data_IF_437607800190
#
_entry.id   IF_437607800190
#
_cell.length_a   1.000
_cell.length_b   1.000
_cell.length_c   1.000
_cell.angle_alpha   90.00
_cell.angle_beta   90.00
_cell.angle_gamma   90.00
#
_symmetry.space_group_name_H-M   'P 1'
#
loop_
_entity.id
_entity.type
_entity.pdbx_description
1 polymer ?
#
# COMPACT_ATOMS: atom_id res chain seq x y z
N UNK A 1 -8.42 1.50 12.20
CA UNK A 1 -7.38 0.76 12.99
C UNK A 1 -8.18 -0.57 13.35
N UNK A 2 -7.99 -1.41 13.56
CA UNK A 2 -7.88 -3.20 13.98
C UNK A 2 -7.33 -3.53 15.22
N UNK A 3 -5.86 -3.22 15.08
CA UNK A 3 -5.55 -3.37 16.57
C UNK A 3 -4.56 -2.04 16.86
N UNK A 4 -3.69 -1.92 17.90
CA UNK A 4 -3.12 -1.19 18.67
C UNK A 4 -1.75 -1.24 18.43
N UNK A 5 -0.78 -0.25 17.86
CA UNK A 5 0.30 -1.09 17.33
C UNK A 5 1.07 -0.84 18.82
N UNK A 6 2.37 -1.99 17.78
CA UNK A 6 3.05 -2.81 19.03
C UNK A 6 4.13 -1.57 18.88
N UNK A 7 5.38 -0.94 19.60
CA UNK A 7 6.31 -0.49 19.64
C UNK A 7 7.13 -0.92 19.03
N UNK A 8 7.72 -2.50 19.51
CA UNK A 8 8.78 -3.33 18.95
C UNK A 8 9.12 -4.02 17.70
N UNK A 9 7.39 -3.83 17.27
CA UNK A 9 7.67 -4.29 15.62
C UNK A 9 7.99 -3.36 14.60
N UNK A 10 8.20 -4.26 13.70
CA UNK A 10 7.90 -3.21 12.06
C UNK A 10 6.84 -3.21 10.71
N UNK A 11 6.60 -1.85 11.14
CA UNK A 11 5.64 -1.86 10.07
C UNK A 11 5.63 -1.46 8.24
N UNK A 12 4.88 -1.61 7.79
CA UNK A 12 5.04 -1.33 6.50
C UNK A 12 3.69 -0.42 6.10
N UNK A 13 3.55 0.89 5.72
CA UNK A 13 2.61 1.74 5.47
C UNK A 13 2.69 1.84 3.66
N UNK A 14 1.95 1.08 2.86
CA UNK A 14 1.88 1.29 1.45
C UNK A 14 0.54 2.81 1.00
N UNK A 15 0.33 2.80 -0.31
CA UNK A 15 -0.52 3.91 -0.25
C UNK A 15 -0.46 3.50 -1.74
N UNK A 16 -1.72 3.09 -2.50
CA UNK A 16 -1.84 3.05 -3.90
C UNK A 16 -2.78 4.15 -4.37
N UNK A 17 -2.30 5.39 -4.55
CA UNK A 17 -2.89 6.37 -4.74
C UNK A 17 -3.72 6.61 -6.03
N UNK A 18 -5.15 7.60 -6.01
CA UNK A 18 -6.16 7.33 -7.08
C UNK A 18 -5.98 8.88 -7.83
N UNK A 19 -6.75 9.38 -8.09
CA UNK A 19 -7.18 10.73 -9.02
C UNK A 19 -8.22 11.41 -8.41
N UNK A 20 -8.66 10.76 -7.38
CA UNK A 20 -9.65 11.45 -6.25
C UNK A 20 -11.06 11.70 -6.92
N UNK A 21 -11.27 10.99 -7.49
CA UNK A 21 -12.74 12.26 -8.52
C UNK A 21 -13.97 11.42 -8.20
N UNK A 22 -14.10 10.30 -7.55
CA UNK A 22 -14.66 9.30 -7.54
C UNK A 22 -15.06 8.64 -8.28
N UNK A 23 -14.08 8.34 -9.04
CA UNK A 23 -13.47 6.44 -9.89
C UNK A 23 -13.50 5.73 -8.96
N UNK A 24 -11.77 5.28 -9.42
CA UNK A 24 -10.71 4.65 -8.34
C UNK A 24 -10.77 4.77 -6.66
N UNK A 25 -10.76 4.04 -6.20
CA UNK A 25 -10.26 4.70 -4.83
C UNK A 25 -8.83 4.56 -4.68
N UNK A 26 -7.95 5.45 -3.55
CA UNK A 26 -6.94 5.76 -3.24
C UNK A 26 -6.90 4.67 -1.64
N UNK A 27 -6.11 3.48 -1.64
CA UNK A 27 -5.97 3.42 -0.54
C UNK A 27 -4.61 3.06 0.59
N UNK A 28 -4.80 2.78 1.35
CA UNK A 28 -3.23 2.77 2.55
C UNK A 28 -3.79 1.39 3.23
N UNK A 29 -2.44 0.71 3.29
CA UNK A 29 -2.44 -0.38 4.06
C UNK A 29 -1.38 -0.40 5.28
N UNK A 30 -1.60 -0.69 6.15
CA UNK A 30 -0.98 -0.53 7.37
C UNK A 30 -0.73 -2.11 7.44
N UNK A 31 0.12 -3.05 7.90
CA UNK A 31 0.99 -4.14 7.90
C UNK A 31 1.85 -4.14 8.99
N UNK A 32 1.82 -4.85 10.08
CA UNK A 32 2.82 -5.56 11.05
C UNK A 32 3.68 -6.52 10.32
N UNK A 33 5.02 -6.40 10.20
CA UNK A 33 5.72 -7.54 9.14
C UNK A 33 5.90 -8.58 9.59
N UNK A 34 6.40 -8.63 10.79
CA UNK A 34 6.78 -9.62 11.83
C UNK A 34 5.39 -10.39 11.76
N UNK A 35 4.40 -10.30 11.95
CA UNK A 35 3.61 -11.37 12.12
C UNK A 35 2.98 -11.18 11.01
N UNK A 36 2.45 -10.50 9.69
CA UNK A 36 2.13 -10.40 9.01
C UNK A 36 0.86 -9.79 9.01
N UNK A 37 0.37 -9.42 9.94
CA UNK A 37 -1.14 -8.91 10.25
C UNK A 37 -1.49 -7.47 9.82
N UNK A 38 -2.86 -7.45 9.48
CA UNK A 38 -3.36 -6.15 8.99
C UNK A 38 -3.81 -5.54 10.25
N UNK A 39 -3.03 -3.88 10.46
CA UNK A 39 -3.21 -3.31 11.41
C UNK A 39 -4.42 -2.32 11.51
N UNK A 40 -4.28 -1.50 10.24
CA UNK A 40 -4.89 -0.68 9.64
C UNK A 40 -5.27 -0.33 8.21
N UNK A 41 -6.18 0.22 7.76
CA UNK A 41 -6.28 0.57 6.40
C UNK A 41 -7.15 1.92 5.99
N UNK A 42 -7.05 2.64 5.01
CA UNK A 42 -7.39 3.32 4.80
C UNK A 42 -8.29 3.38 3.38
N UNK A 43 -9.37 3.68 2.88
CA UNK A 43 -9.81 4.00 1.59
C UNK A 43 -10.55 4.83 1.31
N UNK A 44 -10.38 6.02 0.09
CA UNK A 44 -11.26 6.97 -0.43
C UNK A 44 -11.32 7.34 -1.95
N UNK A 45 -12.32 6.97 -2.68
CA UNK A 45 -12.31 7.81 -4.17
C UNK A 45 -12.39 9.50 -4.19
N UNK A 46 -12.89 9.92 -3.46
CA UNK A 46 -12.86 11.51 -3.68
C UNK A 46 -11.72 12.57 -3.13
N UNK A 47 -10.65 11.81 -1.97
CA UNK A 47 -9.38 12.71 -1.47
C UNK A 47 -8.95 12.64 -2.91
N UNK A 48 -8.52 14.49 -2.95
CA UNK A 48 -7.48 14.40 -3.64
C UNK A 48 -5.72 14.05 -3.43
N UNK A 49 -4.72 14.35 -3.97
CA UNK A 49 -3.65 13.66 -4.34
C UNK A 49 -2.74 13.95 -2.62
N UNK A 50 -2.68 15.15 -2.66
CA UNK A 50 -2.64 15.91 -1.34
C UNK A 50 -3.09 15.68 -0.05
N UNK A 51 -4.09 15.31 0.07
CA UNK A 51 -5.11 14.74 0.85
C UNK A 51 -4.73 13.31 1.39
N UNK A 52 -4.38 12.30 0.36
CA UNK A 52 -4.04 10.97 0.26
C UNK A 52 -2.99 10.72 1.07
N UNK A 53 -1.92 11.56 0.36
CA UNK A 53 -0.50 11.85 1.32
C UNK A 53 -0.34 12.31 2.35
N UNK A 54 -1.36 13.20 2.47
CA UNK A 54 -1.42 13.85 3.99
C UNK A 54 -1.64 12.77 4.87
N UNK A 55 -2.68 11.83 4.93
CA UNK A 55 -3.52 10.77 5.39
C UNK A 55 -2.01 9.62 5.97
N UNK A 56 -1.53 9.55 4.83
CA UNK A 56 -0.29 8.41 4.73
C UNK A 56 0.41 9.08 5.98
N UNK A 57 1.12 10.34 5.67
CA UNK A 57 1.79 10.56 6.81
C UNK A 57 1.42 10.94 8.14
N UNK A 58 -0.07 11.30 8.44
CA UNK A 58 -0.78 10.92 9.65
C UNK A 58 -0.50 9.91 10.11
N UNK A 59 -0.69 8.57 9.15
CA UNK A 59 -0.69 7.37 9.97
C UNK A 59 0.51 6.80 10.64
N UNK A 60 1.41 7.32 9.68
CA UNK A 60 2.55 7.23 9.95
C UNK A 60 3.18 7.83 10.88
N UNK A 61 2.72 8.99 11.47
CA UNK A 61 2.98 9.73 12.41
C UNK A 61 2.36 9.31 13.57
N UNK A 62 0.98 8.66 13.85
CA UNK A 62 0.55 8.04 15.10
C UNK A 62 1.18 6.97 14.98
N UNK A 63 1.97 6.25 14.29
CA UNK A 63 2.41 5.02 14.85
C UNK A 63 3.84 5.51 15.10
N UNK A 64 4.43 6.49 15.15
CA UNK A 64 5.46 7.25 15.50
C UNK A 64 5.01 7.34 16.98
N UNK A 65 3.93 8.16 17.56
CA UNK A 65 3.34 8.52 18.84
C UNK A 65 3.58 7.43 19.34
N UNK A 66 2.96 6.65 18.71
CA UNK A 66 2.50 5.25 19.66
C UNK A 66 3.65 4.29 20.08
N UNK A 67 5.25 5.04 19.55
CA UNK A 67 6.31 4.54 20.06
C UNK A 67 7.03 3.76 18.96
N UNK A 68 6.33 3.23 17.54
CA UNK A 68 7.05 2.39 16.39
C UNK A 68 8.19 3.02 15.91
N UNK A 69 9.28 2.55 16.11
CA UNK A 69 10.55 3.51 14.94
C UNK A 69 11.24 2.59 14.10
N UNK A 70 10.68 0.91 13.67
CA UNK A 70 10.63 0.47 12.55
C UNK A 70 9.70 0.53 11.66
N UNK A 71 9.30 1.87 10.98
CA UNK A 71 8.58 1.98 9.81
C UNK A 71 8.92 2.40 8.26
N UNK A 72 8.25 1.05 7.50
CA UNK A 72 8.74 1.34 6.08
C UNK A 72 7.55 1.55 5.12
N UNK A 73 7.94 2.61 4.58
CA UNK A 73 6.70 2.62 3.40
C UNK A 73 6.89 3.04 1.99
N UNK A 74 5.66 3.14 1.35
CA UNK A 74 5.95 3.23 -0.16
C UNK A 74 5.01 3.53 -0.86
N UNK A 75 4.81 4.48 -1.88
CA UNK A 75 4.13 4.54 -2.76
C UNK A 75 3.80 3.72 -4.56
N UNK A 76 3.20 3.09 -4.45
CA UNK A 76 2.60 3.10 -5.87
C UNK A 76 3.15 4.04 -7.49
N UNK A 77 4.39 3.43 -7.71
CA UNK A 77 4.66 4.70 -8.89
C UNK A 77 4.46 4.15 -10.21
N UNK A 78 3.01 4.43 -10.01
CA UNK A 78 1.90 4.32 -11.67
C UNK A 78 1.92 6.12 -12.13
N UNK A 79 1.09 6.45 -12.98
CA UNK A 79 1.01 8.03 -14.00
C UNK A 79 0.35 8.15 -12.93
N UNK A 80 -0.34 7.94 -11.66
CA UNK A 80 -1.03 8.74 -10.65
C UNK A 80 -0.01 8.94 -9.66
N UNK A 81 0.63 7.88 -9.04
CA UNK A 81 1.89 7.83 -8.34
C UNK A 81 2.85 8.66 -8.42
N UNK A 82 2.92 9.02 -9.83
CA UNK A 82 3.93 10.01 -10.08
C UNK A 82 3.50 11.59 -9.10
N UNK A 83 2.52 11.79 -9.32
CA UNK A 83 1.85 13.42 -8.72
C UNK A 83 2.25 12.80 -7.11
N UNK A 84 1.52 11.65 -6.61
CA UNK A 84 1.70 11.88 -5.22
C UNK A 84 3.14 11.64 -4.81
N UNK A 85 4.36 11.26 -5.60
CA UNK A 85 5.62 11.82 -5.36
C UNK A 85 6.43 12.82 -5.28
N UNK A 86 5.61 13.68 -6.43
CA UNK A 86 5.90 14.58 -6.04
C UNK A 86 5.24 16.15 -5.37
N UNK A 87 4.09 15.50 -4.49
CA UNK A 87 3.90 15.77 -3.17
C UNK A 87 4.87 15.57 -2.10
N UNK A 88 4.92 14.67 -2.41
CA UNK A 88 5.68 13.80 -0.55
C UNK A 88 7.61 14.93 -0.90
N UNK A 89 7.95 14.94 -2.33
CA UNK A 89 8.68 15.43 -2.37
C UNK A 89 8.72 17.36 -1.94
N UNK A 90 7.81 17.57 -2.56
CA UNK A 90 7.35 19.15 -2.09
C UNK A 90 7.15 19.32 -0.85
N UNK A 91 6.16 18.45 0.31
CA UNK A 91 6.81 18.24 1.28
C UNK A 91 7.71 18.05 2.06
N UNK A 92 8.45 17.59 1.82
CA UNK A 92 9.80 17.31 2.06
C UNK A 92 9.53 15.85 3.17
N UNK A 93 10.28 14.89 2.53
CA UNK A 93 10.21 13.54 2.74
C UNK A 93 10.80 13.36 4.19
N UNK A 94 11.58 14.17 4.57
CA UNK A 94 11.91 14.14 6.55
C UNK A 94 10.36 14.77 7.25
N UNK A 95 9.94 14.60 6.69
CA UNK A 95 8.40 15.34 7.15
C UNK A 95 7.84 13.91 7.53
N UNK A 96 7.73 12.71 7.01
CA UNK A 96 7.64 11.45 6.91
C UNK A 96 8.11 10.51 8.07
N UNK A 97 7.44 10.20 9.10
CA UNK A 97 8.82 8.64 10.07
C UNK A 97 8.41 7.65 9.08
N UNK A 98 9.74 7.68 9.48
CA UNK A 98 10.51 6.30 8.82
C UNK A 98 10.80 6.16 7.41
N UNK A 99 11.13 4.99 6.86
CA UNK A 99 12.48 4.89 5.42
C UNK A 99 10.91 4.52 4.33
N UNK A 100 11.52 5.25 3.52
CA UNK A 100 10.97 5.44 1.81
C UNK A 100 11.45 4.46 1.47
N UNK A 101 11.01 3.25 0.78
CA UNK A 101 11.21 2.34 0.33
C UNK A 101 11.02 2.90 -1.82
N UNK A 102 12.38 2.53 -2.36
CA UNK A 102 12.83 2.47 -3.49
C UNK A 102 12.78 0.99 -4.00
N UNK A 103 12.73 0.69 -5.24
CA UNK A 103 12.83 -0.28 -6.14
C UNK A 103 14.70 -0.15 -6.54
N UNK A 104 14.95 -1.48 -6.19
CA UNK A 104 16.18 -1.84 -5.89
C UNK A 104 16.95 -1.27 -7.81
N UNK A 105 17.97 -0.28 -7.60
CA UNK A 105 18.58 0.15 -9.02
C UNK A 105 18.90 -1.59 -9.64
N UNK A 106 18.67 -1.60 -10.99
CA UNK A 106 18.71 -2.11 -11.95
C UNK A 106 20.13 -1.87 -12.40
N UNK A 107 20.86 -2.42 -12.69
CA UNK A 107 22.13 -2.12 -13.60
C UNK A 107 22.05 -1.27 -15.10
N UNK A 108 22.31 -0.05 -14.81
CA UNK A 108 22.19 0.74 -16.15
C UNK A 108 20.93 1.71 -15.99
N UNK A 109 19.99 1.68 -14.58
CA UNK A 109 18.87 2.44 -14.94
C UNK A 109 19.22 3.37 -14.01
N UNK A 110 18.14 4.85 -13.92
CA UNK A 110 17.97 5.27 -12.72
C UNK A 110 17.29 4.51 -11.41
N UNK A 111 17.45 4.91 -10.17
CA UNK A 111 16.61 4.77 -9.01
C UNK A 111 15.56 5.40 -9.63
N UNK A 112 14.49 4.58 -9.42
CA UNK A 112 12.77 4.95 -9.13
C UNK A 112 12.35 4.95 -7.73
N UNK A 113 11.71 6.35 -7.59
CA UNK A 113 11.20 6.20 -6.21
C UNK A 113 10.16 5.71 -6.42
N UNK A 114 9.48 5.14 -5.12
CA UNK A 114 8.11 4.46 -4.94
C UNK A 114 8.05 2.89 -5.73
N UNK A 115 7.37 2.20 -6.11
CA UNK A 115 6.93 0.84 -6.38
C UNK A 115 6.63 0.89 -7.28
N UNK A 116 6.89 0.21 -8.61
CA UNK A 116 6.13 0.51 -9.90
C UNK A 116 5.36 -1.08 -9.91
N UNK A 117 4.61 -0.89 -9.78
CA UNK A 117 3.61 -2.08 -10.43
C UNK A 117 3.82 -2.65 -12.06
N UNK A 118 4.25 -3.28 -12.37
CA UNK A 118 4.44 -4.37 -13.87
C UNK A 118 3.77 -5.07 -13.63
N UNK A 119 3.21 -5.73 -14.75
CA UNK A 119 2.77 -7.29 -14.49
C UNK A 119 3.41 -8.66 -14.45
N UNK A 120 4.32 -8.42 -14.26
CA UNK A 120 5.27 -9.27 -13.71
C UNK A 120 5.19 -9.35 -12.40
N UNK A 121 5.68 -7.85 -11.65
CA UNK A 121 5.42 -8.05 -10.37
C UNK A 121 4.26 -8.26 -9.77
N UNK A 122 2.98 -7.38 -10.04
CA UNK A 122 1.65 -7.87 -9.76
C UNK A 122 1.49 -9.28 -10.22
N UNK A 123 1.92 -10.18 -10.72
CA UNK A 123 1.47 -11.67 -10.85
C UNK A 123 2.50 -12.32 -9.78
N UNK A 124 3.82 -12.05 -9.53
CA UNK A 124 4.99 -13.02 -8.58
C UNK A 124 4.16 -12.12 -7.28
N UNK A 125 3.59 -11.22 -7.00
CA UNK A 125 3.06 -11.04 -5.78
C UNK A 125 1.99 -11.14 -5.59
N UNK A 126 1.05 -11.36 -6.42
CA UNK A 126 -0.45 -12.10 -6.22
C UNK A 126 -0.33 -13.56 -6.19
N UNK A 127 0.74 -14.48 -6.80
CA UNK A 127 1.22 -16.06 -6.25
C UNK A 127 1.79 -15.60 -4.37
N UNK A 128 2.23 -14.91 -4.20
CA UNK A 128 2.68 -14.73 -3.16
C UNK A 128 2.28 -15.05 -2.25
N UNK A 129 0.51 -13.62 -2.38
CA UNK A 129 -0.03 -13.23 -1.43
C UNK A 129 -1.36 -14.60 -1.39
N UNK A 130 -1.79 -15.30 -2.42
CA UNK A 130 -2.25 -16.59 -2.23
C UNK A 130 -1.47 -17.51 -1.65
N UNK A 131 -0.29 -17.54 -1.62
CA UNK A 131 0.74 -18.65 -1.00
C UNK A 131 0.41 -18.40 0.61
N UNK A 132 0.53 -17.04 0.49
CA UNK A 132 0.23 -16.57 2.37
C UNK A 132 -1.27 -16.89 3.10
N UNK A 133 -2.31 -16.78 1.74
CA UNK A 133 -3.54 -16.95 2.58
C UNK A 133 -3.80 -18.35 2.52
N UNK A 134 -3.43 -19.52 1.61
CA UNK A 134 -3.60 -20.54 2.16
C UNK A 134 -2.85 -21.61 2.76
N UNK A 135 -1.34 -20.95 3.49
CA UNK A 135 -1.07 -21.45 4.57
C UNK A 135 -1.42 -20.64 5.75
N UNK A 136 -2.24 -19.89 5.78
CA UNK A 136 -2.73 -19.13 6.88
C UNK A 136 -1.11 -17.88 7.49
N UNK A 137 -0.64 -17.24 6.98
CA UNK A 137 0.29 -16.78 7.13
C UNK A 137 0.08 -15.89 7.67
N UNK A 138 -1.12 -14.72 6.37
CA UNK A 138 -1.44 -13.65 6.76
C UNK A 138 -2.97 -13.44 7.52
N UNK A 139 -2.83 -12.42 8.54
CA UNK A 139 -4.12 -12.52 9.29
C UNK A 139 -4.63 -11.01 8.59
N UNK A 140 -5.77 -11.58 8.32
CA UNK A 140 -6.61 -9.80 7.50
C UNK A 140 -8.07 -9.69 8.32
N UNK A 141 -7.76 -8.67 8.54
CA UNK A 141 -9.10 -8.11 10.00
C UNK A 141 -9.96 -7.30 8.52
N UNK A 142 -9.96 -6.44 7.64
CA UNK A 142 -11.08 -5.57 6.88
C UNK A 142 -11.48 -6.77 5.99
N UNK A 143 -12.92 -6.65 6.31
CA UNK A 143 -14.28 -7.33 5.65
C UNK A 143 -14.04 -6.86 4.72
N UNK A 144 -13.77 -4.98 3.99
CA UNK A 144 -13.55 -4.85 2.52
C UNK A 144 -12.19 -5.58 2.24
N UNK A 145 -11.25 -5.69 2.46
CA UNK A 145 -9.90 -6.48 1.36
C UNK A 145 -10.78 -7.69 1.48
N UNK A 146 -11.51 -7.94 2.33
CA UNK A 146 -11.63 -10.07 2.48
C UNK A 146 -12.53 -10.18 1.44
N UNK A 147 -13.54 -9.10 1.12
CA UNK A 147 -14.72 -9.23 0.00
C UNK A 147 -13.57 -8.95 -1.22
N UNK A 148 -12.93 -7.83 -1.40
CA UNK A 148 -12.00 -7.66 -2.64
C UNK A 148 -11.29 -8.89 -3.06
N UNK A 149 -10.45 -9.57 -2.07
CA UNK A 149 -9.84 -10.74 -2.41
C UNK A 149 -10.49 -12.06 -2.74
N UNK A 150 -11.93 -11.68 -1.93
CA UNK A 150 -12.53 -12.77 -2.87
C UNK A 150 -13.24 -12.86 -4.64
N UNK A 151 -13.25 -11.42 -4.89
CA UNK A 151 -13.67 -10.96 -6.03
C UNK A 151 -12.36 -10.55 -7.24
N UNK A 152 -10.85 -11.20 -6.66
CA UNK A 152 -9.59 -10.66 -7.49
C UNK A 152 -9.74 -12.16 -7.98
N UNK A 153 -9.55 -12.42 -9.48
CA UNK A 153 -9.69 -13.14 -10.18
C UNK A 153 -8.45 -13.57 -11.31
N UNK A 154 -8.28 -14.15 -11.92
CA UNK A 154 -7.08 -14.29 -12.75
C UNK A 154 -7.79 -13.73 -14.17
N UNK A 155 -7.25 -13.05 -14.92
CA UNK A 155 -7.83 -12.22 -16.28
C UNK A 155 -6.78 -12.05 -17.14
N UNK A 156 -7.19 -13.24 -17.99
CA UNK A 156 -5.90 -13.05 -19.39
C UNK A 156 -4.60 -13.48 -18.43
N UNK A 157 -3.73 -12.19 -18.88
CA UNK A 157 -2.36 -13.04 -18.14
C UNK A 157 -1.65 -12.30 -16.80
N UNK A 158 -2.85 -11.72 -16.25
CA UNK A 158 -2.99 -11.14 -15.19
C UNK A 158 -4.02 -11.25 -13.99
N UNK A 159 -4.07 -10.75 -12.90
CA UNK A 159 -5.20 -10.54 -12.01
C UNK A 159 -5.73 -9.44 -11.85
N UNK A 160 -7.68 -9.10 -11.43
CA UNK A 160 -8.03 -7.74 -11.54
C UNK A 160 -9.28 -8.48 -10.59
N UNK A 161 -9.62 -6.90 -10.48
CA UNK A 161 -10.99 -7.57 -9.39
C UNK A 161 -11.98 -7.86 -10.73
N UNK A 162 -13.53 -8.44 -10.35
CA UNK A 162 -14.35 -8.94 -11.17
C UNK A 162 -15.23 -7.25 -12.22
N UNK A 163 -15.93 -7.71 -13.18
CA UNK A 163 -16.82 -6.60 -13.42
C UNK A 163 -17.58 -6.16 -12.69
N UNK A 164 -16.64 -4.89 -12.40
CA UNK A 164 -18.06 -3.38 -11.22
C UNK A 164 -17.51 -4.00 -9.65
N UNK A 165 -16.30 -4.50 -9.28
CA UNK A 165 -15.97 -4.47 -8.27
C UNK A 165 -14.45 -4.30 -8.12
N UNK A 166 -14.20 -3.35 -6.95
CA UNK A 166 -12.61 -2.92 -6.71
C UNK A 166 -11.51 -3.76 -6.46
N UNK A 167 -10.29 -3.26 -6.82
CA UNK A 167 -8.78 -4.31 -6.02
C UNK A 167 -7.78 -3.01 -5.18
N UNK A 168 -8.44 -1.84 -5.12
CA UNK A 168 -7.19 -0.72 -4.80
C UNK A 168 -7.21 -1.22 -3.53
N UNK A 169 -7.80 -1.98 -2.33
CA UNK A 169 -7.22 -2.53 -0.93
C UNK A 169 -6.12 -3.33 -1.25
N UNK A 170 -6.54 -4.65 -2.12
CA UNK A 170 -5.67 -5.61 -2.41
C UNK A 170 -4.43 -5.11 -3.71
N UNK A 171 -4.37 -4.00 -4.45
CA UNK A 171 -3.16 -3.39 -4.89
C UNK A 171 -2.30 -2.74 -4.00
N UNK A 172 -3.21 -2.48 -3.07
CA UNK A 172 -1.79 -1.64 -1.80
C UNK A 172 -1.27 -2.48 -0.91
N UNK A 173 -1.91 -3.75 -0.61
CA UNK A 173 -1.25 -4.78 -0.19
C UNK A 173 -0.05 -5.40 -0.81
N UNK A 174 -0.61 -5.74 -2.06
CA UNK A 174 0.70 -6.47 -2.70
C UNK A 174 2.35 -5.69 -2.78
#
# INVERSE_FOLDING_TARGET
WYKKPNPTAMYSVSLDPSAGTGGDYAAIQVMEVNTLTQIAEWQHNQTPIEGQVRTMRDIMNYLREEGVYQIYWSVENNTIGEAALVTIRDTGEENFAGQFLTEPKRRGTARRRGFTTTQRTKNESCVMLKRMIEEKMIDVHSKQLISELKNFIAKGNSFAAKIGEHDDLVMSLL
#
